data_IF_583730204869
#
_entry.id   IF_583730204869
#
_cell.length_a   1.000
_cell.length_b   1.000
_cell.length_c   1.000
_cell.angle_alpha   90.00
_cell.angle_beta   90.00
_cell.angle_gamma   90.00
#
_symmetry.space_group_name_H-M   'P 1'
#
loop_
_entity.id
_entity.type
_entity.pdbx_description
1 polymer ?
#
# COMPACT_ATOMS: atom_id res chain seq x y z
N UNK A 1 -17.27 29.73 -18.02
CA UNK A 1 -17.15 28.98 -17.44
C UNK A 1 -15.91 27.64 -17.45
N UNK A 2 -14.88 27.82 -16.70
CA UNK A 2 -13.63 27.11 -16.66
C UNK A 2 -13.78 25.89 -16.22
N UNK A 3 -13.71 24.52 -16.66
CA UNK A 3 -13.79 23.25 -15.72
C UNK A 3 -13.36 23.58 -14.35
N UNK A 4 -12.84 24.02 -13.81
CA UNK A 4 -12.63 24.15 -12.89
C UNK A 4 -13.24 25.35 -11.94
N UNK A 5 -14.46 26.13 -12.27
CA UNK A 5 -15.51 26.89 -11.69
C UNK A 5 -16.46 26.10 -11.02
N UNK A 6 -16.10 24.82 -10.36
CA UNK A 6 -17.32 23.90 -10.04
C UNK A 6 -17.07 23.14 -8.68
N UNK A 7 -18.03 22.60 -8.48
CA UNK A 7 -17.72 21.21 -7.10
C UNK A 7 -17.07 20.30 -7.79
N UNK A 8 -15.78 19.89 -7.22
CA UNK A 8 -14.92 18.96 -7.78
C UNK A 8 -15.20 17.68 -7.89
N UNK A 9 -16.47 17.30 -7.34
CA UNK A 9 -17.34 16.23 -7.96
C UNK A 9 -18.02 16.07 -9.31
N UNK A 10 -18.04 17.74 -10.02
CA UNK A 10 -18.94 17.67 -11.29
C UNK A 10 -17.79 18.19 -12.52
N UNK A 11 -16.30 17.58 -11.92
CA UNK A 11 -15.42 18.08 -12.63
C UNK A 11 -15.00 16.72 -13.01
N UNK A 12 -14.65 16.60 -14.86
CA UNK A 12 -14.21 15.22 -15.24
C UNK A 12 -12.56 15.29 -14.77
N UNK A 13 -12.49 14.15 -14.73
CA UNK A 13 -10.95 13.37 -14.39
C UNK A 13 -10.35 13.97 -15.66
N UNK A 14 -8.97 14.15 -15.38
CA UNK A 14 -8.22 13.59 -16.72
C UNK A 14 -7.18 12.35 -16.40
N UNK A 15 -6.09 11.76 -17.92
CA UNK A 15 -5.87 11.12 -18.02
C UNK A 15 -4.98 10.81 -16.37
N UNK A 16 -3.99 11.65 -16.47
CA UNK A 16 -3.24 11.50 -15.26
C UNK A 16 -4.05 11.04 -14.21
N UNK A 17 -4.71 11.75 -13.32
CA UNK A 17 -5.92 11.23 -12.41
C UNK A 17 -5.94 9.74 -12.54
N UNK A 18 -6.85 9.51 -13.74
CA UNK A 18 -7.27 8.18 -13.83
C UNK A 18 -5.91 7.56 -13.74
N UNK A 19 -4.85 7.33 -14.50
CA UNK A 19 -4.12 6.44 -14.37
C UNK A 19 -3.32 6.37 -13.09
N UNK A 20 -3.56 7.43 -12.62
CA UNK A 20 -2.79 7.09 -11.29
C UNK A 20 -3.71 6.61 -9.98
N UNK A 21 -5.01 6.49 -9.93
CA UNK A 21 -5.90 5.66 -9.23
C UNK A 21 -5.53 4.29 -10.32
N UNK A 22 -5.76 3.88 -11.30
CA UNK A 22 -5.27 2.62 -11.60
C UNK A 22 -4.24 2.35 -11.44
N UNK A 23 -3.20 2.46 -11.87
CA UNK A 23 -1.71 2.32 -11.09
C UNK A 23 -1.86 1.84 -9.82
N UNK A 24 -2.27 3.01 -8.86
CA UNK A 24 -2.44 2.42 -7.35
C UNK A 24 -3.10 1.37 -6.94
N UNK A 25 -4.46 1.34 -7.56
CA UNK A 25 -5.33 0.20 -7.17
C UNK A 25 -4.52 -1.22 -7.59
N UNK A 26 -4.24 -1.38 -9.05
CA UNK A 26 -2.75 -2.54 -9.50
C UNK A 26 -2.24 -2.78 -8.74
N UNK A 27 -1.00 -2.02 -7.84
CA UNK A 27 -0.22 -2.09 -7.37
C UNK A 27 -0.44 -2.62 -6.10
N UNK A 28 -1.99 -2.03 -5.29
CA UNK A 28 -2.30 -2.82 -4.49
C UNK A 28 -3.07 -4.47 -3.93
N UNK A 29 -3.07 -4.43 -5.28
CA UNK A 29 -3.79 -5.87 -5.52
C UNK A 29 -2.73 -6.68 -5.16
N UNK A 30 -1.29 -6.56 -6.37
CA UNK A 30 -0.09 -6.92 -6.26
C UNK A 30 0.69 -7.76 -4.86
N UNK A 31 0.19 -6.29 -4.35
CA UNK A 31 0.71 -6.54 -2.58
C UNK A 31 -0.07 -6.63 -1.70
N UNK A 32 -1.46 -6.97 -1.99
CA UNK A 32 -2.35 -7.68 -1.07
C UNK A 32 -2.33 -9.20 -1.06
N UNK A 33 -1.88 -9.58 -2.49
CA UNK A 33 -1.75 -10.94 -2.56
C UNK A 33 -0.42 -11.43 -2.55
N UNK A 34 0.70 -11.02 -2.45
CA UNK A 34 2.24 -10.75 -1.33
C UNK A 34 2.08 -10.64 -0.15
N UNK A 35 1.47 -9.85 0.48
CA UNK A 35 1.80 -9.48 1.80
C UNK A 35 0.25 -11.28 2.49
N UNK A 36 -0.32 -11.44 1.97
CA UNK A 36 -1.51 -13.05 1.75
C UNK A 36 -0.37 -13.97 1.99
N UNK A 37 0.95 -13.96 0.67
CA UNK A 37 1.91 -15.15 0.84
C UNK A 37 3.00 -15.00 2.16
N UNK A 38 3.04 -13.14 2.67
CA UNK A 38 4.14 -13.17 3.96
C UNK A 38 3.07 -13.74 5.07
N UNK A 39 2.28 -13.53 5.00
CA UNK A 39 1.69 -14.22 6.30
C UNK A 39 1.42 -15.57 6.39
N UNK A 40 1.47 -16.00 5.38
CA UNK A 40 2.11 -17.72 5.53
C UNK A 40 3.42 -17.86 5.74
N UNK A 41 3.73 -16.96 5.48
CA UNK A 41 5.33 -17.08 6.15
C UNK A 41 6.28 -16.78 7.17
N UNK A 42 5.52 -15.84 7.37
CA UNK A 42 6.03 -14.97 9.07
C UNK A 42 5.36 -16.02 9.98
N UNK A 43 6.19 -16.02 11.19
CA UNK A 43 6.57 -16.71 12.39
C UNK A 43 6.11 -16.36 13.54
N UNK A 44 6.54 -14.36 13.44
CA UNK A 44 6.30 -13.56 14.21
C UNK A 44 5.11 -13.12 14.52
N UNK A 45 4.32 -13.40 15.71
CA UNK A 45 2.81 -12.68 15.31
C UNK A 45 2.87 -11.32 15.49
N UNK A 46 3.38 -10.24 15.91
CA UNK A 46 3.46 -8.86 15.47
C UNK A 46 3.70 -8.50 14.31
N UNK A 47 4.26 -9.08 13.78
CA UNK A 47 4.60 -8.69 12.17
C UNK A 47 3.47 -9.92 11.12
N UNK A 48 2.78 -10.78 11.40
CA UNK A 48 1.52 -11.21 10.80
C UNK A 48 0.31 -10.27 11.15
N UNK A 49 0.37 -9.72 12.38
CA UNK A 49 -0.97 -8.27 12.46
C UNK A 49 -0.38 -7.22 12.27
N UNK A 50 0.71 -7.33 11.91
CA UNK A 50 1.18 -5.78 10.69
C UNK A 50 0.43 -5.62 9.12
N UNK A 51 1.04 -7.24 9.16
CA UNK A 51 0.50 -7.73 7.47
C UNK A 51 -0.75 -7.73 7.57
N UNK A 52 -1.66 -8.25 8.66
CA UNK A 52 -3.39 -8.17 8.37
C UNK A 52 -3.45 -7.18 8.18
N UNK A 53 -2.85 -5.84 8.72
CA UNK A 53 -3.46 -4.24 9.11
C UNK A 53 -3.34 -3.46 7.34
N UNK A 54 -2.14 -4.13 6.96
CA UNK A 54 -1.99 -3.44 5.47
C UNK A 54 -2.71 -3.84 4.73
N UNK A 55 -2.89 -5.75 4.56
CA UNK A 55 -4.00 -6.04 3.72
C UNK A 55 -5.39 -5.29 4.07
N UNK A 56 -5.60 -5.53 5.29
CA UNK A 56 -7.39 -4.67 5.39
C UNK A 56 -6.98 -3.40 4.69
N UNK A 57 -5.89 -2.42 4.79
CA UNK A 57 -6.12 -0.94 4.55
C UNK A 57 -5.99 -0.92 2.90
N UNK A 58 -5.19 -1.88 2.61
CA UNK A 58 -5.29 -1.30 0.93
C UNK A 58 -6.03 -1.78 0.33
N UNK A 59 -6.95 -3.15 1.21
CA UNK A 59 -8.47 -3.42 0.57
C UNK A 59 -9.47 -2.23 0.58
N UNK A 60 -9.39 -1.87 1.46
CA UNK A 60 -10.40 -0.40 2.39
C UNK A 60 -10.17 0.75 0.75
N UNK A 61 -8.93 0.78 0.70
CA UNK A 61 -8.18 2.16 -0.47
C UNK A 61 -8.91 1.99 -1.91
N UNK A 62 -8.50 0.43 -2.33
CA UNK A 62 -9.19 -0.01 -3.19
C UNK A 62 -10.35 0.28 -3.75
N UNK A 63 -11.67 -0.25 -2.29
CA UNK A 63 -12.79 -0.05 -2.39
C UNK A 63 -12.82 1.12 -2.53
N UNK A 64 -12.50 2.42 -1.94
CA UNK A 64 -12.96 3.93 -2.27
C UNK A 64 -12.37 4.65 -3.58
N UNK A 65 -11.06 4.00 -4.07
CA UNK A 65 -10.88 4.08 -5.37
C UNK A 65 -11.64 3.74 -6.35
N UNK A 66 -11.97 2.68 -6.32
CA UNK A 66 -12.96 2.05 -7.23
C UNK A 66 -14.45 2.70 -7.83
N UNK A 67 -15.00 3.24 -6.51
CA UNK A 67 -16.36 4.05 -6.26
C UNK A 67 -15.62 5.29 -7.24
N UNK A 68 -14.77 6.23 -7.31
CA UNK A 68 -14.19 7.27 -7.92
C UNK A 68 -14.29 6.47 -9.72
N UNK A 69 -13.39 5.80 -10.09
CA UNK A 69 -13.39 5.12 -10.93
C UNK A 69 -14.70 5.01 -11.62
N UNK A 70 -15.44 4.07 -11.25
CA UNK A 70 -17.24 3.64 -11.50
C UNK A 70 -17.85 5.03 -11.44
N UNK A 71 -18.04 5.97 -10.50
CA UNK A 71 -18.69 6.71 -10.80
C UNK A 71 -18.01 8.07 -11.85
N UNK A 72 -17.01 7.62 -12.73
CA UNK A 72 -16.28 8.30 -13.85
C UNK A 72 -16.67 7.29 -14.92
N UNK A 73 -17.23 6.05 -14.80
CA UNK A 73 -17.54 5.20 -16.16
C UNK A 73 -16.12 4.35 -16.33
N UNK A 74 -15.32 4.12 -15.81
CA UNK A 74 -13.91 3.83 -15.72
C UNK A 74 -13.86 2.17 -15.00
N UNK A 75 -13.61 1.86 -15.40
CA UNK A 75 -13.22 0.01 -14.44
C UNK A 75 -11.95 -0.24 -14.18
N UNK A 76 -12.65 -0.26 -12.70
CA UNK A 76 -11.16 -0.84 -11.52
C UNK A 76 -10.25 -1.91 -12.69
N UNK A 77 -9.13 -1.67 -12.16
CA UNK A 77 -8.26 -2.67 -12.18
C UNK A 77 -8.76 -4.30 -11.27
N UNK A 78 -8.71 -5.45 -11.96
CA UNK A 78 -9.20 -6.88 -11.32
C UNK A 78 -8.68 -6.95 -9.92
N UNK A 79 -9.37 -7.99 -9.05
CA UNK A 79 -8.60 -8.13 -7.74
C UNK A 79 -7.86 -9.42 -8.47
N UNK A 80 -6.53 -9.95 -7.50
CA UNK A 80 -6.75 -11.33 -7.99
C UNK A 80 -7.26 -12.48 -6.56
N UNK A 81 -7.05 -13.47 -7.00
CA UNK A 81 -7.82 -14.44 -5.98
C UNK A 81 -7.14 -14.40 -4.58
N UNK A 82 -8.20 -14.53 -3.59
CA UNK A 82 -7.16 -14.56 -2.23
C UNK A 82 -6.60 -16.02 -1.92
N UNK A 83 -5.46 -15.90 -1.58
CA UNK A 83 -4.45 -16.63 -0.89
C UNK A 83 -5.21 -18.07 -0.04
N UNK A 84 -5.13 -19.41 0.23
CA UNK A 84 -5.40 -19.61 1.11
C UNK A 84 -4.01 -20.13 1.94
N UNK A 85 -4.92 -19.90 3.44
CA UNK A 85 -4.04 -20.21 4.68
C UNK A 85 -3.35 -21.12 4.32
N UNK A 86 -1.59 -21.34 4.71
CA UNK A 86 -1.12 -22.56 5.02
C UNK A 86 0.33 -22.17 6.31
N UNK A 87 0.48 -23.12 6.55
CA UNK A 87 1.37 -22.99 7.74
C UNK A 87 2.86 -22.88 7.44
N UNK A 88 3.94 -21.83 7.63
CA UNK A 88 5.05 -21.83 7.60
C UNK A 88 6.04 -23.16 7.63
N UNK A 89 5.79 -24.31 8.25
CA UNK A 89 5.91 -25.43 8.71
C UNK A 89 5.61 -26.03 7.39
N UNK A 90 5.16 -25.98 6.37
CA UNK A 90 4.65 -26.90 5.39
C UNK A 90 5.26 -25.69 4.25
N UNK A 91 6.30 -25.21 4.44
CA UNK A 91 6.98 -24.62 3.00
C UNK A 91 8.26 -25.00 3.09
N UNK A 92 8.97 -25.44 2.34
CA UNK A 92 10.16 -26.24 2.27
C UNK A 92 10.99 -24.87 2.35
N UNK A 93 12.28 -25.24 3.22
CA UNK A 93 13.26 -24.23 4.07
C UNK A 93 13.40 -23.65 2.92
N UNK A 94 14.16 -24.04 1.40
CA UNK A 94 14.74 -23.01 0.82
C UNK A 94 13.55 -22.14 0.49
N UNK A 95 12.52 -22.42 0.34
CA UNK A 95 11.55 -21.68 -0.61
C UNK A 95 10.69 -20.26 0.67
N UNK A 96 10.75 -20.32 1.83
CA UNK A 96 10.73 -19.97 2.99
C UNK A 96 11.43 -18.88 3.14
N UNK A 97 10.69 -17.39 3.47
CA UNK A 97 10.73 -15.96 3.72
C UNK A 97 10.58 -16.17 5.01
N UNK A 98 11.81 -15.57 5.46
CA UNK A 98 12.42 -15.28 7.24
C UNK A 98 11.89 -14.13 7.61
N UNK A 99 11.38 -13.68 8.95
CA UNK A 99 10.62 -12.52 9.27
C UNK A 99 11.30 -11.44 9.56
N UNK A 100 12.84 -11.24 8.89
CA UNK A 100 13.51 -10.11 8.83
C UNK A 100 13.64 -9.82 6.96
N UNK A 101 13.22 -10.63 6.63
CA UNK A 101 13.36 -10.72 5.01
C UNK A 101 12.04 -9.63 4.41
N UNK A 102 11.04 -10.60 5.36
CA UNK A 102 9.83 -9.93 4.45
C UNK A 102 9.54 -8.41 5.25
N UNK A 103 9.94 -8.28 6.60
CA UNK A 103 9.79 -6.70 7.30
C UNK A 103 10.44 -6.03 6.58
N UNK A 104 12.09 -6.28 5.50
CA UNK A 104 12.82 -5.53 4.77
C UNK A 104 12.09 -5.17 3.49
N UNK A 105 11.49 -5.82 3.00
CA UNK A 105 10.39 -6.27 1.84
C UNK A 105 9.14 -5.07 1.94
N UNK A 106 8.48 -5.33 2.92
CA UNK A 106 7.17 -4.09 3.12
C UNK A 106 7.40 -2.92 3.73
N UNK A 107 9.44 -2.68 4.50
CA UNK A 107 9.71 -1.50 4.63
C UNK A 107 10.06 -0.63 3.04
N UNK A 108 10.91 -1.70 2.20
CA UNK A 108 10.83 -0.76 0.24
C UNK A 108 9.22 -0.41 -0.06
N UNK A 109 8.38 -1.39 0.38
CA UNK A 109 6.74 -0.81 -0.11
C UNK A 109 6.23 0.26 0.55
N UNK A 110 6.58 0.30 1.82
CA UNK A 110 5.60 1.60 2.32
C UNK A 110 6.82 3.19 1.45
N UNK A 111 8.27 2.62 1.50
CA UNK A 111 8.90 3.51 1.14
C UNK A 111 8.32 4.22 -0.65
N UNK A 112 8.31 3.23 -1.27
CA UNK A 112 7.57 3.23 -2.75
C UNK A 112 5.87 3.70 -2.97
N UNK A 113 5.34 3.38 -1.84
CA UNK A 113 4.14 3.49 -1.29
C UNK A 113 3.87 5.16 -0.80
N UNK A 114 4.66 5.74 -0.44
CA UNK A 114 4.96 7.16 0.36
C UNK A 114 5.27 8.12 -1.02
N UNK A 115 5.97 7.63 -1.79
CA UNK A 115 6.77 8.38 -3.38
C UNK A 115 5.39 8.27 -3.87
N UNK A 116 4.47 7.16 -4.52
CA UNK A 116 3.85 7.42 -5.37
C UNK A 116 2.32 7.90 -4.95
N UNK A 117 1.95 8.02 -3.60
CA UNK A 117 0.72 9.12 -3.16
C UNK A 117 1.57 10.74 -3.76
N UNK A 118 2.61 11.25 -2.62
CA UNK A 118 3.19 12.28 -3.22
C UNK A 118 3.12 12.37 -4.43
N UNK A 119 3.77 12.05 -5.63
CA UNK A 119 3.37 12.21 -6.90
C UNK A 119 1.93 12.47 -7.70
N UNK A 120 1.02 11.16 -7.30
CA UNK A 120 -0.34 11.54 -7.35
C UNK A 120 -0.78 12.57 -7.10
N UNK A 121 -0.65 13.26 -5.92
CA UNK A 121 -1.28 14.17 -5.62
C UNK A 121 -0.87 15.74 -6.26
N UNK A 122 0.48 15.46 -6.66
CA UNK A 122 1.12 16.61 -7.22
C UNK A 122 0.50 17.07 -8.71
N UNK A 123 -0.14 15.85 -9.35
CA UNK A 123 -0.97 15.96 -10.88
C UNK A 123 -2.05 15.80 -10.73
N UNK A 124 -2.81 15.64 -9.56
CA UNK A 124 -4.07 16.03 -9.52
C UNK A 124 -5.12 17.40 -9.69
N UNK A 125 -5.81 17.25 -10.44
CA UNK A 125 -6.49 18.71 -10.90
C UNK A 125 -7.60 18.57 -9.72
N UNK A 126 -8.09 17.35 -9.83
CA UNK A 126 -9.65 17.37 -8.09
C UNK A 126 -9.40 17.29 -6.88
N UNK A 127 -9.69 18.10 -6.27
CA UNK A 127 -9.36 18.53 -4.91
C UNK A 127 -9.62 16.92 -4.03
N UNK A 128 -10.99 16.66 -4.45
CA UNK A 128 -11.02 15.26 -3.76
C UNK A 128 -10.52 13.61 -3.96
N UNK A 129 -9.90 13.97 -5.22
CA UNK A 129 -9.22 12.99 -5.70
C UNK A 129 -7.45 13.24 -4.56
N UNK A 130 -6.82 14.32 -4.80
CA UNK A 130 -5.83 14.84 -4.09
C UNK A 130 -6.07 14.40 -2.26
N UNK A 131 -7.24 14.26 -1.80
CA UNK A 131 -7.37 14.12 -0.59
C UNK A 131 -7.28 12.42 -0.35
N UNK A 132 -7.69 11.83 -1.18
CA UNK A 132 -7.76 10.36 -0.78
C UNK A 132 -6.06 10.20 -1.28
N UNK A 133 -5.58 10.49 -2.20
CA UNK A 133 -4.07 9.76 -2.11
C UNK A 133 -3.36 10.88 -0.76
N UNK A 134 -3.97 11.82 0.00
CA UNK A 134 -3.46 12.59 1.33
C UNK A 134 -3.61 11.49 2.02
N UNK A 135 -4.71 10.80 2.11
CA UNK A 135 -4.94 10.28 3.28
C UNK A 135 -4.23 8.77 3.35
N UNK A 136 -4.27 8.44 2.37
CA UNK A 136 -3.36 7.40 1.94
C UNK A 136 -2.25 7.55 1.88
N UNK A 137 -1.60 8.33 1.72
CA UNK A 137 0.29 8.78 2.25
C UNK A 137 0.48 8.93 4.00
N UNK A 138 -0.68 9.37 4.63
CA UNK A 138 -0.85 9.72 5.72
C UNK A 138 -0.71 8.16 6.52
N UNK A 139 -1.55 7.47 6.13
CA UNK A 139 -1.62 5.89 6.35
C UNK A 139 -0.60 5.18 6.34
N UNK A 140 0.48 5.49 4.94
CA UNK A 140 1.69 4.76 4.94
C UNK A 140 2.66 5.30 6.37
N UNK A 141 2.68 6.42 6.35
CA UNK A 141 3.60 6.97 7.25
C UNK A 141 3.03 6.65 8.46
N UNK A 142 2.11 6.51 9.50
CA UNK A 142 1.91 5.88 10.53
C UNK A 142 2.10 4.56 10.49
N UNK A 143 1.67 3.68 9.03
CA UNK A 143 1.59 1.98 9.22
C UNK A 143 3.54 2.18 9.23
N UNK A 144 4.06 2.87 8.49
CA UNK A 144 5.81 2.69 8.53
C UNK A 144 6.49 3.11 9.78
N UNK A 145 5.89 3.89 11.12
CA UNK A 145 6.04 4.07 11.98
C UNK A 145 5.96 2.95 12.97
N UNK A 146 4.95 2.28 12.73
CA UNK A 146 4.70 0.80 13.30
C UNK A 146 5.92 0.07 13.19
N UNK A 147 5.80 -0.05 11.90
CA UNK A 147 6.86 -1.31 11.05
C UNK A 147 8.55 -0.91 11.51
N UNK A 148 8.65 0.60 12.28
CA UNK A 148 10.10 0.83 12.05
C UNK A 148 10.01 0.41 13.82
N UNK A 149 9.21 0.49 14.65
CA UNK A 149 9.13 0.07 16.14
C UNK A 149 9.19 -0.89 16.28
N UNK A 150 8.91 -2.09 15.32
CA UNK A 150 8.79 -3.63 15.35
C UNK A 150 9.98 -3.91 14.86
N UNK A 151 10.61 -3.57 14.00
CA UNK A 151 11.83 -3.82 13.82
C UNK A 151 13.14 -3.00 15.09
N UNK A 152 12.94 -2.23 15.15
CA UNK A 152 14.10 -1.88 16.51
C UNK A 152 13.74 -2.38 17.27
N UNK A 153 12.53 -3.33 17.96
CA UNK A 153 12.33 -4.51 18.97
C UNK A 153 12.80 -5.49 18.68
N UNK A 154 12.44 -5.81 17.64
CA UNK A 154 13.00 -7.47 17.29
C UNK A 154 14.67 -7.53 16.50
N UNK A 155 15.03 -6.28 16.74
CA UNK A 155 16.81 -6.32 16.15
C UNK A 155 16.74 -6.55 14.68
N UNK A 156 15.83 -6.18 13.96
CA UNK A 156 16.02 -6.68 12.30
C UNK A 156 16.48 -5.49 11.24
N UNK A 157 16.58 -4.36 11.99
CA UNK A 157 17.51 -3.41 11.30
C UNK A 157 18.72 -3.50 11.47
N UNK A 158 19.30 -3.32 9.93
CA UNK A 158 20.72 -2.94 10.17
C UNK A 158 21.11 -1.91 9.18
N UNK A 159 21.39 -0.85 10.47
CA UNK A 159 21.68 0.56 10.21
C UNK A 159 22.99 0.76 9.72
N UNK A 160 22.81 1.61 8.36
CA UNK A 160 23.65 2.10 7.81
C UNK A 160 25.00 2.75 8.70
N UNK A 161 26.29 2.90 8.68
CA UNK A 161 27.12 3.31 9.42
C UNK A 161 26.85 4.93 10.12
N UNK A 162 27.01 4.84 11.77
CA UNK A 162 26.47 6.01 11.75
C UNK A 162 27.86 6.76 12.62
N UNK A 163 27.43 8.31 12.31
CA UNK A 163 28.54 9.13 12.60
C UNK A 163 28.68 9.52 14.13
N UNK A 164 29.44 8.67 14.46
CA UNK A 164 30.07 9.26 16.14
C UNK A 164 30.99 10.03 16.14
N UNK A 165 30.66 11.50 16.75
CA UNK A 165 31.39 12.18 17.53
C UNK A 165 32.36 12.52 18.18
#
# INVERSE_FOLDING_TARGET
>A
MGILDGNPKDQPMHYGEITAIWAFMGANNGLISGYEAFVNHAEDTDLISLLEEAIKTMKAENKDFGKVLKANGITPPPALPERPKANAEDIPAGARFMDPEISGAISINVGQGLVSCSMAMGQCLREDVAAMFAKCHMEKVAFGAKLLSLNKSKGWIFPPPLHLQ
#
